data_IF_408308500798
#
_entry.id   IF_408308500798
#
_cell.length_a   1.000
_cell.length_b   1.000
_cell.length_c   1.000
_cell.angle_alpha   90.00
_cell.angle_beta   90.00
_cell.angle_gamma   90.00
#
_symmetry.space_group_name_H-M   'P 1'
#
loop_
_entity.id
_entity.type
_entity.pdbx_description
1 polymer ?
#
# COMPACT_ATOMS: atom_id res chain seq x y z
N UNK A 1 13.82 12.59 36.46
CA UNK A 1 13.80 11.60 35.26
C UNK A 1 13.39 10.42 35.98
N UNK A 2 11.82 10.00 35.57
CA UNK A 2 11.26 8.76 36.41
C UNK A 2 11.71 7.34 34.89
N UNK A 3 12.18 6.74 35.45
CA UNK A 3 12.54 6.04 34.80
C UNK A 3 11.49 4.63 34.59
N UNK A 4 10.85 5.11 33.63
CA UNK A 4 9.62 4.31 33.31
C UNK A 4 10.31 2.61 33.03
N UNK A 5 10.23 1.98 33.49
CA UNK A 5 10.89 0.35 33.51
C UNK A 5 10.02 0.15 32.11
N UNK A 6 10.47 -0.43 30.98
CA UNK A 6 10.50 -0.46 29.44
C UNK A 6 9.56 -1.88 29.87
N UNK A 7 8.18 -1.57 29.76
CA UNK A 7 7.30 -3.40 29.79
C UNK A 7 7.54 -4.27 29.12
N UNK A 8 7.53 -5.49 29.30
CA UNK A 8 8.14 -6.74 28.44
C UNK A 8 7.06 -6.88 27.24
N UNK A 9 7.76 -7.08 26.63
CA UNK A 9 7.00 -6.88 24.74
C UNK A 9 7.13 -5.95 24.05
N UNK A 10 7.48 -6.18 22.92
CA UNK A 10 7.71 -5.03 22.14
C UNK A 10 7.25 -5.62 20.35
N UNK A 11 6.61 -4.61 19.87
CA UNK A 11 6.69 -4.63 18.20
C UNK A 11 7.13 -4.04 17.06
N UNK A 12 7.56 -4.88 16.03
CA UNK A 12 8.19 -4.46 15.18
C UNK A 12 7.42 -4.84 13.86
N UNK A 13 6.99 -3.83 13.13
CA UNK A 13 6.07 -4.02 11.79
C UNK A 13 7.73 -3.97 11.34
N UNK A 14 7.12 -4.84 10.11
CA UNK A 14 8.15 -5.02 8.49
C UNK A 14 6.93 -5.13 7.40
N UNK A 15 7.55 -4.56 6.49
CA UNK A 15 7.19 -5.04 5.01
C UNK A 15 7.89 -6.23 4.67
N UNK A 16 6.94 -7.28 3.37
CA UNK A 16 7.37 -8.13 2.83
C UNK A 16 7.90 -7.41 1.04
N UNK A 17 7.61 -6.43 0.29
CA UNK A 17 7.40 -6.58 -1.08
C UNK A 17 6.33 -6.88 -1.51
N UNK A 18 6.06 -6.80 -2.55
CA UNK A 18 5.29 -7.19 -3.29
C UNK A 18 5.78 -8.25 -3.91
N UNK A 19 6.60 -8.94 -4.66
CA UNK A 19 7.57 -9.93 -5.23
C UNK A 19 7.54 -10.79 -4.22
N UNK A 20 6.69 -11.85 -3.62
CA UNK A 20 7.60 -13.14 -2.72
C UNK A 20 8.82 -13.13 -3.47
N UNK A 21 9.37 -13.28 -1.81
CA UNK A 21 10.86 -13.52 -1.28
C UNK A 21 11.96 -12.50 -2.02
N UNK A 22 11.38 -12.13 -3.14
CA UNK A 22 12.41 -11.36 -3.98
C UNK A 22 12.78 -9.34 -3.73
N UNK A 23 11.67 -9.17 -2.22
CA UNK A 23 11.77 -7.75 -2.52
C UNK A 23 11.70 -7.95 -0.74
N UNK A 24 11.27 -8.78 0.43
CA UNK A 24 12.21 -8.71 1.27
C UNK A 24 13.53 -7.94 1.98
N UNK A 25 13.84 -6.88 2.78
CA UNK A 25 14.75 -6.11 3.08
C UNK A 25 15.35 -7.20 3.93
N UNK A 26 16.56 -7.06 3.96
CA UNK A 26 17.65 -7.79 5.02
C UNK A 26 17.38 -8.06 6.55
N UNK A 27 17.03 -6.11 6.67
CA UNK A 27 16.63 -5.89 7.80
C UNK A 27 15.25 -6.76 8.43
N UNK A 28 14.23 -6.58 7.49
CA UNK A 28 12.85 -7.43 7.54
C UNK A 28 13.22 -8.41 7.99
N UNK A 29 13.74 -9.47 7.15
CA UNK A 29 14.48 -10.71 7.64
C UNK A 29 15.09 -10.96 8.76
N UNK A 30 16.40 -10.35 9.37
CA UNK A 30 16.46 -10.39 10.84
C UNK A 30 15.77 -10.23 11.62
N UNK A 31 14.49 -9.24 11.75
CA UNK A 31 13.51 -8.81 12.54
C UNK A 31 13.04 -9.97 12.75
N UNK A 32 12.32 -10.30 11.82
CA UNK A 32 11.84 -12.16 11.61
C UNK A 32 12.00 -12.91 12.24
N UNK A 33 13.24 -12.92 11.96
CA UNK A 33 14.19 -14.51 12.74
C UNK A 33 14.18 -14.10 14.12
N UNK A 34 14.65 -12.61 14.34
CA UNK A 34 14.98 -12.23 15.46
C UNK A 34 13.64 -12.41 16.87
N UNK A 35 12.24 -12.33 16.19
CA UNK A 35 11.00 -11.79 17.12
C UNK A 35 10.90 -13.08 17.80
N UNK A 36 10.15 -13.29 18.50
CA UNK A 36 9.31 -14.51 19.17
C UNK A 36 8.67 -15.15 18.46
N UNK A 37 7.63 -14.29 17.99
CA UNK A 37 6.43 -14.70 17.56
C UNK A 37 6.28 -13.86 15.85
N UNK A 38 6.02 -14.01 15.06
CA UNK A 38 5.79 -13.65 13.32
C UNK A 38 3.99 -13.73 13.33
N UNK A 39 3.76 -12.39 13.16
CA UNK A 39 2.41 -12.12 13.23
C UNK A 39 2.03 -11.25 11.85
N UNK A 40 1.12 -12.28 10.50
CA UNK A 40 1.77 -11.48 9.16
C UNK A 40 0.30 -11.55 8.32
N UNK A 41 0.03 -11.09 7.61
CA UNK A 41 -0.74 -10.57 6.26
C UNK A 41 -0.17 -10.66 5.15
N UNK A 42 0.14 -11.64 4.14
CA UNK A 42 0.50 -11.55 3.08
C UNK A 42 -0.32 -12.03 1.83
N UNK A 43 0.24 -12.02 0.62
CA UNK A 43 -0.49 -11.48 -0.33
C UNK A 43 -0.77 -13.34 -0.91
N UNK A 44 0.10 -14.25 -0.72
CA UNK A 44 0.20 -15.52 -1.73
C UNK A 44 0.77 -16.98 -0.59
N UNK A 45 0.32 -17.75 -0.65
CA UNK A 45 0.68 -18.90 -0.20
C UNK A 45 2.29 -19.47 -0.38
N UNK A 46 3.08 -19.06 -1.03
CA UNK A 46 4.66 -18.98 -1.02
C UNK A 46 4.90 -18.38 0.09
N UNK A 47 4.78 -17.00 0.49
CA UNK A 47 5.32 -15.92 1.57
C UNK A 47 4.50 -16.85 2.48
N UNK A 48 3.43 -16.94 3.04
CA UNK A 48 2.98 -17.99 3.82
C UNK A 48 3.87 -18.81 4.56
N UNK A 49 4.33 -19.85 3.36
CA UNK A 49 5.14 -21.16 3.59
C UNK A 49 6.65 -20.67 3.95
N UNK A 50 7.38 -19.29 3.18
CA UNK A 50 8.40 -19.25 3.81
C UNK A 50 8.24 -18.75 5.23
N UNK A 51 7.67 -17.58 5.64
CA UNK A 51 7.56 -17.10 6.77
C UNK A 51 7.09 -18.17 8.02
N UNK A 52 6.57 -19.55 7.63
CA UNK A 52 6.32 -20.07 8.44
C UNK A 52 7.69 -21.24 8.53
N UNK A 53 8.30 -21.49 7.80
CA UNK A 53 9.50 -22.10 7.72
C UNK A 53 11.03 -21.08 8.33
N UNK A 54 10.69 -20.04 8.42
CA UNK A 54 11.21 -18.91 9.18
C UNK A 54 11.24 -19.12 11.05
N UNK A 55 9.84 -19.31 10.89
CA UNK A 55 9.18 -19.64 12.76
C UNK A 55 8.45 -20.96 12.73
N UNK A 56 8.77 -21.89 12.89
CA UNK A 56 7.82 -23.24 12.48
C UNK A 56 7.14 -23.20 13.72
N UNK A 57 5.78 -23.02 14.11
CA UNK A 57 4.52 -23.09 15.19
C UNK A 57 4.91 -21.78 16.28
N UNK A 58 5.69 -20.69 15.64
CA UNK A 58 5.45 -19.22 16.00
C UNK A 58 4.81 -18.34 15.20
N UNK A 59 4.03 -18.77 14.48
CA UNK A 59 3.59 -17.81 12.67
C UNK A 59 2.17 -17.84 13.13
N UNK A 60 1.34 -16.63 13.13
CA UNK A 60 0.39 -16.78 12.87
C UNK A 60 -0.65 -15.50 11.41
N UNK A 61 -1.06 -16.07 10.98
CA UNK A 61 -1.89 -15.49 9.85
C UNK A 61 -3.15 -14.42 10.18
N UNK A 62 -3.11 -13.37 9.43
CA UNK A 62 -4.28 -12.11 10.28
C UNK A 62 -5.29 -12.84 9.00
N UNK A 63 -5.46 -13.44 7.67
CA UNK A 63 -6.38 -13.95 6.65
C UNK A 63 -7.21 -14.39 7.20
N UNK A 64 -7.56 -15.25 8.47
CA UNK A 64 -8.32 -15.53 9.31
C UNK A 64 -9.34 -14.74 9.52
N UNK A 65 -9.21 -13.52 9.68
CA UNK A 65 -10.14 -11.79 10.67
C UNK A 65 -11.07 -11.31 8.86
N UNK A 66 -10.32 -11.76 7.65
CA UNK A 66 -11.51 -11.69 6.85
C UNK A 66 -12.10 -12.48 5.69
N UNK A 67 -13.66 -12.58 5.75
CA UNK A 67 -14.87 -12.88 5.33
C UNK A 67 -15.48 -12.26 4.63
N UNK A 68 -16.66 -13.14 4.03
CA UNK A 68 -17.36 -12.30 2.76
C UNK A 68 -18.10 -11.58 3.61
N UNK A 69 -18.02 -10.42 2.68
CA UNK A 69 -19.47 -9.34 3.57
C UNK A 69 -18.95 -8.42 4.99
N UNK A 70 -17.97 -8.83 5.38
CA UNK A 70 -17.35 -8.28 6.89
C UNK A 70 -17.06 -7.16 6.55
N UNK A 71 -17.44 -6.16 7.17
CA UNK A 71 -16.83 -4.75 6.94
C UNK A 71 -15.37 -4.76 7.34
N UNK A 72 -14.15 -4.05 6.72
CA UNK A 72 -13.10 -3.72 7.18
C UNK A 72 -12.75 -3.42 8.20
N UNK A 73 -13.57 -2.26 8.68
CA UNK A 73 -13.14 -1.99 9.98
C UNK A 73 -12.48 -2.91 11.48
N UNK A 74 -13.63 -3.75 11.28
CA UNK A 74 -14.07 -4.83 12.03
C UNK A 74 -12.63 -5.76 12.28
N UNK A 75 -12.41 -6.01 10.73
CA UNK A 75 -11.41 -7.21 10.48
C UNK A 75 -10.23 -6.71 11.29
N UNK A 76 -9.66 -5.31 10.52
CA UNK A 76 -8.87 -4.12 11.23
C UNK A 76 -8.62 -4.62 12.59
N UNK A 77 -9.97 -4.15 13.10
CA UNK A 77 -9.31 -3.93 14.93
C UNK A 77 -8.89 -5.32 15.37
N UNK A 78 -9.73 -6.36 15.19
CA UNK A 78 -9.67 -7.70 15.40
C UNK A 78 -8.14 -8.42 15.00
N UNK A 79 -7.24 -7.67 14.04
CA UNK A 79 -5.79 -8.26 13.71
C UNK A 79 -5.53 -7.34 14.72
N UNK A 80 -5.46 -5.95 15.13
CA UNK A 80 -4.91 -5.36 15.72
C UNK A 80 -5.02 -5.67 17.30
N UNK A 81 -5.70 -5.53 17.70
CA UNK A 81 -6.52 -6.86 19.29
C UNK A 81 -5.54 -8.06 19.24
N UNK A 82 -4.92 -8.79 18.57
CA UNK A 82 -4.71 -9.89 17.98
C UNK A 82 -3.37 -9.85 18.07
N UNK A 83 -2.92 -8.78 17.61
CA UNK A 83 -0.75 -8.17 17.64
C UNK A 83 -0.96 -7.75 18.97
N UNK A 84 -1.44 -6.95 19.54
CA UNK A 84 -1.67 -6.36 21.27
C UNK A 84 -1.50 -7.22 21.85
N UNK A 85 -2.31 -8.53 21.99
CA UNK A 85 -2.59 -9.37 23.08
C UNK A 85 -1.25 -10.09 23.55
N UNK A 86 -0.64 -10.47 22.29
CA UNK A 86 0.80 -10.76 22.09
C UNK A 86 1.85 -10.14 22.81
N UNK A 87 1.83 -8.94 22.02
CA UNK A 87 2.77 -7.79 22.99
C UNK A 87 2.12 -7.77 24.50
N UNK A 88 1.56 -7.23 24.84
CA UNK A 88 0.73 -7.57 26.55
C UNK A 88 1.17 -8.51 27.24
N UNK A 89 1.29 -9.71 26.41
CA UNK A 89 1.57 -10.81 26.59
C UNK A 89 3.79 -10.77 26.82
N UNK A 90 4.16 -10.06 26.78
CA UNK A 90 5.53 -9.87 26.98
C UNK A 90 6.24 -10.31 26.00
N UNK A 91 5.50 -11.04 24.74
CA UNK A 91 6.07 -11.32 23.40
C UNK A 91 7.47 -10.22 23.03
N UNK A 92 8.49 -10.41 22.00
CA UNK A 92 8.58 -9.68 20.93
C UNK A 92 8.17 -10.31 19.76
N UNK A 93 7.06 -9.65 18.96
CA UNK A 93 6.03 -9.58 17.90
C UNK A 93 6.58 -8.96 16.59
N UNK A 94 6.73 -9.50 15.75
CA UNK A 94 7.20 -9.01 14.35
C UNK A 94 5.94 -9.41 13.42
N UNK A 95 5.62 -8.18 13.04
CA UNK A 95 4.38 -8.01 11.98
C UNK A 95 4.78 -7.63 10.93
N UNK A 96 4.54 -9.07 10.48
CA UNK A 96 4.79 -8.68 8.61
C UNK A 96 3.55 -8.78 7.33
N UNK A 97 3.51 -7.27 7.24
CA UNK A 97 2.46 -7.28 6.07
C UNK A 97 3.28 -6.99 4.78
N UNK A 98 2.58 -7.54 3.46
CA UNK A 98 2.72 -6.97 1.88
C UNK A 98 2.48 -6.12 1.98
N UNK A 99 3.59 -5.72 1.27
CA UNK A 99 4.26 -4.46 0.12
C UNK A 99 5.33 -3.89 1.67
N UNK A 100 4.58 -2.12 1.98
CA UNK A 100 5.53 -1.55 2.61
C UNK A 100 4.42 -1.35 3.60
N UNK A 101 4.64 -1.84 4.99
CA UNK A 101 3.45 -1.60 6.17
C UNK A 101 2.63 -0.66 6.08
N UNK A 102 3.28 0.73 5.88
CA UNK A 102 2.95 1.88 6.26
C UNK A 102 1.85 2.59 4.66
N UNK A 103 2.22 1.89 3.93
CA UNK A 103 1.57 2.63 2.42
C UNK A 103 0.07 2.01 2.22
N UNK A 104 -0.93 2.68 2.96
CA UNK A 104 -2.42 2.38 2.54
C UNK A 104 -2.76 1.00 3.35
N UNK A 105 -2.09 1.25 4.58
CA UNK A 105 -2.29 -0.10 5.67
C UNK A 105 -2.82 0.58 7.01
N UNK A 106 -4.07 0.63 6.99
CA UNK A 106 -4.33 0.98 8.33
C UNK A 106 -3.90 -0.14 9.91
N UNK A 107 -4.13 -1.49 9.87
CA UNK A 107 -3.49 -2.22 11.28
C UNK A 107 -2.55 -1.94 11.72
N UNK A 108 -1.12 -1.93 10.78
CA UNK A 108 0.22 -1.31 11.03
C UNK A 108 0.37 -0.30 11.59
N UNK A 109 -0.23 0.88 11.69
CA UNK A 109 -0.06 2.21 12.15
C UNK A 109 -0.64 2.13 13.59
N UNK A 110 -1.67 1.38 13.49
CA UNK A 110 -2.89 2.03 14.64
C UNK A 110 -2.10 0.78 15.66
N UNK A 111 -1.61 -0.49 15.47
CA UNK A 111 -0.88 -1.26 15.88
C UNK A 111 0.10 -0.42 17.05
N UNK A 112 1.11 0.02 15.84
CA UNK A 112 1.92 0.75 16.86
C UNK A 112 1.70 2.20 17.68
N UNK A 113 0.50 2.77 17.13
CA UNK A 113 0.30 4.18 18.05
C UNK A 113 -0.36 3.19 18.80
N UNK A 114 -1.14 2.31 19.37
CA UNK A 114 -2.30 1.69 20.68
C UNK A 114 -0.83 1.15 21.09
N UNK A 115 0.37 0.16 20.64
CA UNK A 115 1.44 -0.30 21.65
C UNK A 115 2.03 0.69 22.47
N UNK A 116 2.33 1.68 21.34
CA UNK A 116 3.14 2.98 22.39
C UNK A 116 2.64 3.70 23.39
N UNK A 117 0.83 3.72 23.10
CA UNK A 117 0.15 4.88 24.28
C UNK A 117 0.05 3.64 25.61
N UNK A 118 -0.12 2.32 24.80
CA UNK A 118 0.34 1.50 26.23
C UNK A 118 1.92 1.63 26.95
N UNK A 119 2.69 2.26 26.48
CA UNK A 119 3.80 1.85 26.98
C UNK A 119 5.35 0.76 26.35
N UNK A 120 4.80 0.10 25.19
CA UNK A 120 5.53 -0.79 25.20
C UNK A 120 6.63 -0.13 23.23
N UNK A 121 7.37 -0.93 23.76
CA UNK A 121 8.44 0.21 22.48
C UNK A 121 7.82 -0.74 20.81
N UNK A 122 7.44 0.31 20.03
CA UNK A 122 7.06 -0.51 18.82
C UNK A 122 7.46 1.11 17.84
N UNK A 123 7.78 0.13 16.37
CA UNK A 123 8.37 0.83 15.42
C UNK A 123 8.20 0.24 14.18
N UNK A 124 8.04 1.25 12.61
CA UNK A 124 7.75 0.25 11.55
C UNK A 124 9.07 0.47 10.87
N UNK A 125 9.43 -0.67 9.97
CA UNK A 125 10.37 -0.25 8.98
C UNK A 125 9.97 -0.08 7.65
N UNK A 126 10.66 0.13 6.85
CA UNK A 126 10.22 0.59 5.15
C UNK A 126 10.11 -1.01 4.93
N UNK A 127 9.27 -0.61 3.50
CA UNK A 127 9.55 -1.81 2.66
C UNK A 127 8.97 -1.28 1.23
N UNK A 128 9.29 -2.02 0.32
CA UNK A 128 8.77 -1.73 -1.26
C UNK A 128 7.62 -2.10 -1.25
N UNK A 129 7.48 -0.89 -1.70
CA UNK A 129 5.54 -0.68 -1.89
C UNK A 129 5.08 -1.29 -3.58
N UNK A 130 4.33 -1.05 -3.76
CA UNK A 130 3.59 -0.96 -5.66
C UNK A 130 4.06 -0.04 -6.31
N UNK A 131 3.89 1.18 -5.60
CA UNK A 131 4.59 2.66 -5.98
C UNK A 131 6.13 2.34 -6.79
N UNK A 132 7.04 2.10 -5.71
CA UNK A 132 8.37 1.34 -6.04
C UNK A 132 8.29 0.51 -7.14
N UNK A 133 7.21 -0.37 -7.37
CA UNK A 133 7.76 -1.61 -8.28
C UNK A 133 6.87 -0.45 -9.73
N UNK A 134 5.82 0.55 -9.55
CA UNK A 134 5.32 0.80 -10.48
C UNK A 134 6.21 1.82 -11.63
N UNK A 135 7.11 2.46 -10.63
CA UNK A 135 7.98 3.65 -11.19
C UNK A 135 9.33 2.86 -12.01
N UNK A 136 9.82 1.53 -11.03
CA UNK A 136 10.95 0.88 -12.01
C UNK A 136 10.00 0.12 -12.73
N UNK A 137 8.55 -0.57 -13.35
CA UNK A 137 8.57 -1.42 -14.39
C UNK A 137 7.73 -0.02 -15.21
N UNK A 138 7.05 0.96 -15.28
CA UNK A 138 6.78 1.89 -16.33
C UNK A 138 8.25 3.01 -16.62
N UNK A 139 8.78 2.32 -15.99
CA UNK A 139 10.13 3.62 -16.10
C UNK A 139 10.21 5.18 -15.50
N UNK A 140 9.25 5.04 -15.11
CA UNK A 140 8.71 6.86 -14.80
C UNK A 140 9.16 7.51 -13.67
N UNK A 141 9.78 8.72 -13.81
CA UNK A 141 10.26 9.34 -11.94
C UNK A 141 9.35 10.08 -11.39
N UNK A 142 8.77 10.16 -10.61
CA UNK A 142 8.34 11.74 -9.83
C UNK A 142 8.66 12.64 -9.84
N UNK A 143 10.31 13.14 -10.35
CA UNK A 143 10.84 14.28 -10.18
C UNK A 143 10.10 15.74 -10.47
N UNK A 144 9.18 15.46 -11.28
CA UNK A 144 8.12 16.50 -11.94
C UNK A 144 7.08 16.78 -11.14
N UNK A 145 7.02 15.92 -9.95
CA UNK A 145 5.40 15.77 -8.97
C UNK A 145 4.77 14.18 -9.12
N UNK A 146 4.61 14.07 -8.42
CA UNK A 146 3.56 12.72 -8.08
C UNK A 146 2.52 13.02 -7.20
N UNK A 147 1.25 12.59 -7.58
CA UNK A 147 -0.05 12.89 -6.95
C UNK A 147 -0.58 11.76 -6.12
N UNK A 148 -0.51 10.83 -5.14
CA UNK A 148 -0.84 9.55 -5.07
C UNK A 148 -1.86 9.75 -3.57
N UNK A 149 -3.22 8.86 -4.62
CA UNK A 149 -4.31 8.65 -3.16
C UNK A 149 -4.96 7.45 -3.09
N UNK A 150 -5.67 6.99 -2.39
CA UNK A 150 -6.31 5.96 -2.59
C UNK A 150 -7.61 5.98 -3.18
N UNK A 151 -8.08 5.74 -4.51
CA UNK A 151 -9.05 5.78 -5.17
C UNK A 151 -10.93 6.41 -4.81
N UNK A 152 -10.97 5.50 -3.66
CA UNK A 152 -12.25 5.99 -2.98
C UNK A 152 -11.97 6.97 -2.39
N UNK A 153 -11.14 7.32 -1.73
CA UNK A 153 -10.51 8.55 -0.93
C UNK A 153 -10.41 9.78 -1.91
N UNK A 154 -10.26 9.38 -3.28
CA UNK A 154 -9.78 10.21 -3.98
C UNK A 154 -10.88 10.44 -4.50
N UNK A 155 -12.13 9.73 -5.07
CA UNK A 155 -13.57 10.11 -5.06
C UNK A 155 -14.35 11.16 -4.31
N UNK A 156 -14.52 10.51 -3.07
CA UNK A 156 -15.28 11.20 -2.14
C UNK A 156 -14.93 12.46 -1.61
N UNK A 157 -13.75 12.43 -1.73
CA UNK A 157 -13.26 14.31 -1.44
C UNK A 157 -12.73 14.79 -2.49
N UNK A 158 -12.67 16.50 -2.69
CA UNK A 158 -12.33 17.48 -3.10
C UNK A 158 -11.01 17.80 -2.92
N UNK A 159 -10.76 17.22 -4.03
CA UNK A 159 -9.11 16.83 -4.04
C UNK A 159 -8.55 17.83 -5.31
N UNK A 160 -7.52 18.59 -5.08
CA UNK A 160 -6.84 19.96 -6.07
C UNK A 160 -6.47 18.75 -6.96
N UNK A 161 -6.26 19.09 -8.33
CA UNK A 161 -6.07 18.38 -9.14
C UNK A 161 -4.76 18.81 -9.67
N UNK A 162 -3.12 18.86 -10.22
CA UNK A 162 -2.60 19.23 -11.09
C UNK A 162 -2.67 18.39 -11.95
N UNK A 163 -2.70 18.82 -13.50
CA UNK A 163 -2.34 17.89 -14.41
C UNK A 163 -1.14 17.92 -14.92
N UNK A 164 -0.19 18.97 -14.85
CA UNK A 164 1.10 18.99 -14.87
C UNK A 164 1.93 17.67 -13.82
N UNK A 165 1.61 17.14 -13.48
CA UNK A 165 2.14 16.03 -11.99
C UNK A 165 1.86 15.02 -12.76
N UNK A 166 2.28 13.91 -12.39
CA UNK A 166 1.69 12.39 -12.23
C UNK A 166 0.84 12.37 -11.29
N UNK A 167 0.16 11.34 -11.69
CA UNK A 167 -1.24 10.59 -10.42
C UNK A 167 -1.55 9.11 -10.48
N UNK A 168 -1.33 9.20 -9.40
CA UNK A 168 -1.52 7.56 -8.95
C UNK A 168 -2.89 7.45 -8.42
N UNK A 169 -3.78 6.44 -8.37
CA UNK A 169 -4.97 5.80 -8.20
C UNK A 169 -5.07 4.55 -7.58
N UNK A 170 -4.78 3.92 -6.40
CA UNK A 170 -4.39 2.93 -5.90
C UNK A 170 -5.83 2.07 -5.75
N UNK A 171 -5.95 1.23 -5.67
CA UNK A 171 -6.92 0.05 -5.67
C UNK A 171 -8.39 0.70 -6.17
N UNK A 172 -8.46 0.58 -7.82
CA UNK A 172 -9.44 1.14 -8.75
C UNK A 172 -10.17 0.30 -8.59
N UNK A 173 -9.81 -1.14 -8.65
CA UNK A 173 -11.02 -2.57 -8.72
C UNK A 173 -11.61 -2.82 -7.23
N UNK A 174 -11.09 -2.15 -6.65
CA UNK A 174 -12.03 -2.63 -5.41
C UNK A 174 -12.81 -0.76 -4.85
N UNK A 175 -12.66 -0.02 -5.93
CA UNK A 175 -14.03 1.41 -5.73
C UNK A 175 -15.19 1.41 -4.73
N UNK A 176 -15.24 2.31 -3.88
CA UNK A 176 -16.45 2.71 -2.91
C UNK A 176 -16.79 1.31 -2.26
N UNK A 177 -15.61 0.17 -1.66
CA UNK A 177 -16.33 -0.93 -1.31
C UNK A 177 -15.68 -0.74 0.13
N UNK A 178 -16.48 -0.85 0.92
CA UNK A 178 -16.09 -1.08 2.54
C UNK A 178 -16.00 -2.99 3.20
N UNK A 179 -16.49 -3.68 2.62
CA UNK A 179 -16.62 -4.99 3.13
C UNK A 179 -15.42 -5.90 1.88
N UNK A 180 -14.93 -6.57 2.70
CA UNK A 180 -14.19 -7.44 2.02
C UNK A 180 -15.07 -8.48 1.17
N UNK A 181 -14.50 -8.66 -0.14
CA UNK A 181 -15.20 -9.85 -1.13
C UNK A 181 -13.92 -10.65 -1.72
N UNK A 182 -14.18 -11.69 -1.64
CA UNK A 182 -13.62 -12.91 -2.36
C UNK A 182 -13.76 -13.10 -4.12
N UNK A 183 -15.38 -12.81 -4.50
CA UNK A 183 -15.72 -12.70 -5.71
C UNK A 183 -15.40 -11.96 -6.74
N UNK A 184 -15.42 -11.13 -6.05
CA UNK A 184 -14.63 -9.56 -6.86
C UNK A 184 -15.91 -8.24 -6.21
N UNK A 185 -15.56 -7.16 -6.79
CA UNK A 185 -16.09 -6.03 -6.90
C UNK A 185 -17.19 -5.43 -7.75
N UNK A 186 -18.29 -5.17 -7.20
CA UNK A 186 -18.73 -4.60 -8.36
C UNK A 186 -18.32 -2.67 -8.61
N UNK A 187 -18.08 -2.72 -9.79
CA UNK A 187 -17.34 -1.40 -10.80
C UNK A 187 -18.81 -0.53 -10.68
N UNK A 188 -19.58 -0.42 -10.15
CA UNK A 188 -21.04 1.10 -10.65
C UNK A 188 -20.32 2.52 -10.40
N UNK A 189 -19.29 2.86 -9.42
CA UNK A 189 -18.82 3.81 -8.92
C UNK A 189 -17.61 4.16 -9.93
N UNK A 190 -17.06 3.21 -11.05
CA UNK A 190 -16.38 3.52 -11.91
C UNK A 190 -16.33 4.94 -12.62
N UNK A 191 -17.55 4.85 -13.50
CA UNK A 191 -18.24 5.91 -14.78
C UNK A 191 -18.01 6.86 -13.86
N UNK A 192 -18.23 7.36 -12.44
CA UNK A 192 -18.45 8.42 -11.77
C UNK A 192 -16.73 9.12 -11.53
N UNK A 193 -15.57 8.08 -11.23
CA UNK A 193 -14.40 8.60 -11.42
C UNK A 193 -13.95 8.74 -12.55
N UNK A 194 -14.43 8.01 -13.60
CA UNK A 194 -14.61 8.32 -14.59
C UNK A 194 -14.43 10.24 -15.03
N UNK A 195 -15.73 10.24 -14.80
CA UNK A 195 -16.57 11.67 -15.00
C UNK A 195 -15.68 12.61 -14.31
N UNK A 196 -14.92 12.50 -13.18
CA UNK A 196 -14.24 13.15 -12.16
C UNK A 196 -12.80 13.35 -12.70
N UNK A 197 -12.27 12.64 -13.47
CA UNK A 197 -11.06 12.70 -14.29
C UNK A 197 -11.05 13.21 -15.41
N UNK A 198 -11.84 13.16 -16.11
CA UNK A 198 -12.54 13.80 -17.16
C UNK A 198 -12.94 15.51 -17.35
N UNK A 199 -13.12 15.97 -15.95
CA UNK A 199 -12.76 17.58 -15.39
C UNK A 199 -11.43 18.07 -15.77
N UNK A 200 -10.26 17.28 -15.94
CA UNK A 200 -9.22 17.67 -15.54
C UNK A 200 -8.50 17.04 -17.09
N UNK A 201 -8.54 15.89 -17.69
CA UNK A 201 -7.66 15.26 -18.22
C UNK A 201 -8.80 15.08 -19.77
N UNK A 202 -7.80 15.19 -21.08
CA UNK A 202 -8.87 15.12 -22.20
C UNK A 202 -9.04 13.46 -22.83
N UNK A 203 -9.96 13.01 -23.31
CA UNK A 203 -10.95 11.71 -23.02
C UNK A 203 -9.76 11.08 -24.07
N UNK A 204 -8.94 11.26 -24.59
CA UNK A 204 -7.77 10.68 -25.36
C UNK A 204 -6.72 10.81 -24.53
N UNK A 205 -6.19 10.97 -23.46
CA UNK A 205 -5.14 11.33 -22.83
C UNK A 205 -4.88 9.42 -22.24
N UNK A 206 -3.70 9.43 -22.53
CA UNK A 206 -3.12 7.74 -22.44
C UNK A 206 -3.10 7.35 -20.96
N UNK A 207 -3.68 6.92 -20.54
CA UNK A 207 -3.60 5.87 -18.99
C UNK A 207 -2.91 4.45 -19.01
N UNK A 208 -2.59 4.06 -17.50
CA UNK A 208 -2.38 3.09 -17.33
C UNK A 208 -3.36 2.67 -16.59
N UNK A 209 -3.84 1.18 -17.16
CA UNK A 209 -3.40 0.39 -15.52
C UNK A 209 -2.44 -0.76 -15.14
N UNK A 210 -2.56 -0.85 -13.98
CA UNK A 210 -0.95 -1.45 -13.94
C UNK A 210 -1.20 -2.51 -12.74
N UNK A 211 -0.64 -3.59 -12.33
CA UNK A 211 -0.51 -4.34 -11.94
C UNK A 211 0.77 -4.94 -11.77
N UNK A 212 0.88 -4.72 -10.39
CA UNK A 212 2.49 -5.58 -10.33
C UNK A 212 2.57 -7.03 -10.13
N UNK A 213 3.42 -7.92 -10.52
CA UNK A 213 3.94 -9.23 -10.42
C UNK A 213 3.74 -9.73 -9.08
N UNK A 214 3.15 -10.58 -8.86
CA UNK A 214 3.50 -11.55 -7.30
C UNK A 214 4.84 -11.97 -7.26
N UNK A 215 4.70 -13.05 -8.53
CA UNK A 215 6.15 -13.84 -8.28
C UNK A 215 7.19 -12.90 -9.05
N UNK A 216 8.26 -13.36 -8.65
CA UNK A 216 9.82 -13.54 -9.28
C UNK A 216 9.24 -13.69 -10.87
N UNK A 217 10.13 -13.44 -11.97
CA UNK A 217 10.11 -13.91 -13.71
C UNK A 217 9.08 -13.90 -14.13
N UNK A 218 7.80 -13.52 -13.47
CA UNK A 218 6.52 -12.84 -14.26
C UNK A 218 7.03 -11.23 -14.61
N UNK A 219 6.19 -10.91 -15.68
CA UNK A 219 5.83 -9.35 -15.97
C UNK A 219 4.44 -8.81 -15.15
N UNK A 220 5.00 -7.57 -15.23
CA UNK A 220 4.01 -6.92 -14.70
C UNK A 220 2.70 -6.88 -15.62
N UNK A 221 1.54 -6.60 -15.32
CA UNK A 221 0.07 -6.07 -16.34
C UNK A 221 0.38 -4.56 -16.29
N UNK A 222 0.84 -4.07 -17.69
CA UNK A 222 0.68 -2.63 -18.32
C UNK A 222 -0.51 -2.95 -19.34
N UNK A 223 -1.55 -2.23 -19.09
CA UNK A 223 -2.81 -1.43 -20.11
C UNK A 223 -2.54 -0.11 -20.42
N UNK A 224 -2.36 0.09 -21.32
CA UNK A 224 -2.36 1.42 -22.02
C UNK A 224 -3.85 1.92 -22.81
N UNK A 225 -4.01 2.80 -22.43
CA UNK A 225 -5.62 3.18 -23.22
C UNK A 225 -6.06 4.69 -23.29
N UNK A 226 -6.68 5.51 -23.59
CA UNK A 226 -7.06 6.46 -23.89
C UNK A 226 -8.13 6.25 -22.65
N UNK A 227 -8.19 7.29 -21.59
CA UNK A 227 -8.89 7.45 -20.64
C UNK A 227 -10.55 6.65 -20.94
N UNK A 228 -11.05 7.65 -21.95
CA UNK A 228 -12.70 7.76 -22.07
C UNK A 228 -12.71 6.06 -22.04
N UNK A 229 -12.24 4.96 -22.04
CA UNK A 229 -12.30 3.13 -22.08
C UNK A 229 -11.97 3.03 -21.22
N UNK A 230 -11.34 3.53 -19.61
CA UNK A 230 -11.31 3.05 -18.70
C UNK A 230 -12.11 2.01 -18.02
N UNK A 231 -13.22 2.14 -18.25
CA UNK A 231 -14.23 1.34 -17.95
C UNK A 231 -14.98 0.28 -18.81
N UNK A 232 -14.04 0.13 -19.97
CA UNK A 232 -13.97 -1.46 -20.41
C UNK A 232 -12.49 -2.47 -19.87
N UNK A 233 -11.61 -2.34 -19.52
CA UNK A 233 -10.99 -2.76 -18.90
C UNK A 233 -11.10 -3.98 -17.69
N UNK A 234 -10.52 -4.71 -17.66
CA UNK A 234 -10.82 -5.87 -16.40
C UNK A 234 -10.13 -5.39 -15.34
N UNK A 235 -10.79 -4.69 -14.60
CA UNK A 235 -10.55 -4.62 -12.75
C UNK A 235 -10.14 -5.57 -12.30
N UNK A 236 -8.90 -5.91 -11.39
CA UNK A 236 -8.86 -6.26 -10.20
C UNK A 236 -8.68 -5.64 -8.80
N UNK A 237 -8.72 -6.75 -7.69
CA UNK A 237 -8.22 -5.76 -6.53
C UNK A 237 -7.21 -5.03 -6.15
N UNK A 238 -5.66 -5.97 -7.33
CA UNK A 238 -4.38 -5.45 -7.36
C UNK A 238 -4.34 -4.23 -8.10
N UNK A 239 -5.78 -3.63 -9.26
CA UNK A 239 -5.54 -2.49 -10.44
C UNK A 239 -5.19 -1.34 -9.87
N UNK A 240 -4.59 -0.33 -9.92
CA UNK A 240 -3.54 0.63 -10.01
C UNK A 240 -4.05 1.46 -11.43
N UNK A 241 -4.68 2.70 -10.96
CA UNK A 241 -4.38 3.58 -12.31
C UNK A 241 -3.52 5.17 -12.21
N UNK A 242 -2.63 4.85 -13.28
CA UNK A 242 -1.34 6.11 -13.35
C UNK A 242 -2.42 6.87 -14.81
N UNK A 243 -1.52 8.14 -14.24
CA UNK A 243 -2.06 9.46 -15.41
C UNK A 243 -0.60 10.06 -15.31
N UNK A 244 0.14 10.09 -16.17
CA UNK A 244 0.68 10.62 -16.53
C UNK A 244 0.78 12.24 -16.57
N UNK A 245 1.48 13.13 -16.75
CA UNK A 245 1.37 14.89 -16.94
C UNK A 245 0.74 14.65 -18.11
N UNK A 246 -0.76 15.45 -18.42
CA UNK A 246 -1.03 16.17 -19.21
C UNK A 246 -0.54 17.23 -20.24
N UNK A 247 0.54 18.16 -19.45
CA UNK A 247 0.94 19.08 -20.46
C UNK A 247 2.30 19.03 -19.23
N UNK A 248 2.86 20.19 -19.64
CA UNK A 248 4.52 20.73 -18.76
C UNK A 248 3.78 21.91 -17.78
N UNK A 249 4.50 21.93 -16.49
CA UNK A 249 4.03 22.49 -15.80
C UNK A 249 4.66 23.83 -16.23
N UNK A 250 3.95 25.29 -15.96
CA UNK A 250 3.94 26.30 -15.82
C UNK A 250 5.62 26.98 -15.12
N UNK A 251 6.39 27.32 -15.93
CA UNK A 251 7.47 28.01 -15.07
C UNK A 251 6.99 29.37 -14.30
N UNK A 252 7.68 29.58 -13.19
CA UNK A 252 7.48 30.55 -12.50
C UNK A 252 8.17 31.59 -12.73
N UNK A 253 7.82 32.38 -13.22
CA UNK A 253 8.76 33.86 -13.87
C UNK A 253 8.95 34.33 -13.09
N UNK A 254 8.31 34.56 -12.05
CA UNK A 254 8.77 35.79 -11.04
C UNK A 254 10.53 35.49 -10.03
N UNK A 255 10.30 33.63 -10.06
CA UNK A 255 11.42 32.68 -9.14
C UNK A 255 12.74 32.76 -10.22
N UNK A 256 11.76 32.19 -11.66
CA UNK A 256 13.28 32.22 -12.42
C UNK A 256 14.72 32.80 -12.22
N UNK A 257 14.26 34.27 -12.64
CA UNK A 257 15.86 35.08 -12.53
C UNK A 257 16.76 34.96 -11.07
N UNK A 258 16.14 34.88 -10.19
CA UNK A 258 16.72 33.89 -9.30
C UNK A 258 17.33 32.73 -9.02
N UNK A 259 17.04 31.99 -9.84
CA UNK A 259 17.44 30.29 -10.22
C UNK A 259 18.64 30.32 -10.91
N UNK A 260 19.85 30.13 -10.58
CA UNK A 260 21.46 30.27 -11.35
C UNK A 260 21.06 29.39 -12.82
N UNK A 261 21.17 29.25 -13.96
CA UNK A 261 21.04 28.71 -15.37
C UNK A 261 21.67 27.71 -16.13
N UNK A 262 22.94 28.01 -14.52
CA UNK A 262 24.37 26.38 -14.99
C UNK A 262 24.02 25.79 -15.07
N UNK A 263 23.33 24.57 -15.33
CA UNK A 263 23.43 23.19 -15.12
C UNK A 263 24.07 22.71 -16.95
#
# INVERSE_FOLDING_TARGET
MTNEANKAGALVIVGTGIRTVGQLTMEALAWMQRADEIIHLVADPVAETLIAALKPGKEFTLQGFYYEGKPRAESYNEMIEFILSRVRAGVLVCGAFYGHPGVFAYPPHESIRRARAEGYAAWMLPGISVEDCLFADLGVDPIGGCQSYEATDFLINRRIIDPSSQLILWQIGVLAHWTYRRSGYDLRSLPILLHKLLEHYPPTHEIVVYEAPIFPGCAPTITRIPLAQLASVPLSGASTLYLPPARAANPDYRVLPYVPTNC
#
